data_IF_004553544404
#
_entry.id   IF_004553544404
#
_cell.length_a   1.000
_cell.length_b   1.000
_cell.length_c   1.000
_cell.angle_alpha   90.00
_cell.angle_beta   90.00
_cell.angle_gamma   90.00
#
_symmetry.space_group_name_H-M   'P 1'
#
loop_
_entity.id
_entity.type
_entity.pdbx_description
1 polymer ?
#
# COMPACT_ATOMS: atom_id res chain seq x y z
N UNK A 1 -12.86 -13.32 -11.74
CA UNK A 1 -13.47 -12.80 -10.84
C UNK A 1 -13.24 -11.64 -9.87
N UNK A 2 -13.50 -10.72 -9.69
CA UNK A 2 -12.94 -9.63 -9.01
C UNK A 2 -13.66 -9.78 -7.45
N UNK A 3 -12.92 -9.17 -6.37
CA UNK A 3 -13.36 -8.93 -5.63
C UNK A 3 -12.63 -7.60 -5.13
N UNK A 4 -12.65 -6.39 -4.15
CA UNK A 4 -12.69 -5.33 -3.88
C UNK A 4 -12.24 -5.49 -2.60
N UNK A 5 -11.55 -5.13 -1.62
CA UNK A 5 -11.43 -4.91 0.04
C UNK A 5 -10.59 -3.63 0.20
N UNK A 6 -11.63 -3.02 0.76
CA UNK A 6 -10.86 -0.98 1.38
C UNK A 6 -10.78 -1.05 2.68
N UNK A 7 -9.53 -0.56 2.90
CA UNK A 7 -9.13 -0.01 4.07
C UNK A 7 -8.43 1.18 4.33
N UNK A 8 -8.83 1.25 5.90
CA UNK A 8 -8.32 2.96 6.18
C UNK A 8 -7.16 2.78 7.01
N UNK A 9 -6.02 3.96 6.24
CA UNK A 9 -4.63 3.47 7.31
C UNK A 9 -4.36 5.11 7.30
N UNK A 10 -3.27 5.27 8.91
CA UNK A 10 -2.93 6.73 9.00
C UNK A 10 -1.53 6.14 9.15
N UNK A 11 -0.79 6.79 8.87
CA UNK A 11 0.79 6.84 8.71
C UNK A 11 1.81 7.07 10.20
N UNK A 12 1.28 6.56 11.18
CA UNK A 12 1.64 7.10 12.37
C UNK A 12 2.72 6.12 12.88
N UNK A 13 3.10 4.68 12.06
CA UNK A 13 4.08 3.97 12.64
C UNK A 13 5.25 3.05 11.25
N UNK A 14 5.87 4.27 10.41
CA UNK A 14 7.36 3.89 10.14
C UNK A 14 7.93 3.16 10.54
N UNK A 15 8.28 1.74 11.16
CA UNK A 15 8.79 0.76 11.10
C UNK A 15 10.37 0.82 9.99
N UNK A 16 11.50 1.75 10.41
CA UNK A 16 12.46 1.04 9.09
C UNK A 16 13.31 0.56 9.41
N UNK A 17 13.00 -0.95 8.93
CA UNK A 17 13.82 -2.11 8.96
C UNK A 17 15.19 -2.12 7.76
N UNK A 18 16.40 -1.96 8.13
CA UNK A 18 18.09 -1.96 8.13
C UNK A 18 18.09 -2.72 6.61
N UNK A 19 17.21 -3.66 6.51
CA UNK A 19 17.33 -4.47 5.15
C UNK A 19 16.28 -4.67 4.28
N UNK A 20 17.14 -4.40 3.00
CA UNK A 20 16.75 -5.09 1.69
C UNK A 20 15.12 -4.28 0.99
N UNK A 21 15.14 -2.94 0.54
CA UNK A 21 14.45 -2.37 -0.64
C UNK A 21 12.97 -2.15 -0.10
N UNK A 22 12.09 -2.48 1.40
CA UNK A 22 10.77 -2.25 1.48
C UNK A 22 10.86 -1.09 2.77
N UNK A 23 10.41 0.29 1.92
CA UNK A 23 10.61 1.37 2.95
C UNK A 23 8.79 1.65 3.30
N UNK A 24 8.15 1.45 3.77
CA UNK A 24 6.96 1.77 3.90
C UNK A 24 5.79 0.89 4.55
N UNK A 25 5.69 0.66 5.98
CA UNK A 25 4.87 -0.15 6.64
C UNK A 25 3.77 0.87 6.62
N UNK A 26 2.14 0.32 5.68
CA UNK A 26 1.10 0.96 5.93
C UNK A 26 0.23 -0.45 6.83
N UNK A 27 -0.38 0.23 8.05
CA UNK A 27 -1.04 -0.64 9.21
C UNK A 27 -2.51 -0.17 8.53
N UNK A 28 -3.00 -1.68 7.48
CA UNK A 28 -4.38 -1.03 7.06
C UNK A 28 -5.11 -1.98 8.34
N UNK A 29 -6.66 -0.70 8.51
CA UNK A 29 -7.49 -1.35 9.29
C UNK A 29 -8.61 -1.22 8.05
N UNK A 30 -9.53 -2.46 8.47
CA UNK A 30 -11.23 -2.90 8.03
C UNK A 30 -11.93 -1.79 8.44
N UNK A 31 -12.85 -1.16 7.44
CA UNK A 31 -13.47 0.03 7.57
C UNK A 31 -15.01 -1.03 8.70
N UNK A 32 -15.06 -2.10 9.08
CA UNK A 32 -15.44 -2.90 9.77
C UNK A 32 -15.30 -3.10 11.45
N UNK A 33 -13.89 -1.99 12.02
CA UNK A 33 -13.52 -2.05 13.97
C UNK A 33 -13.22 -3.35 13.83
N UNK A 34 -12.78 -4.62 13.03
CA UNK A 34 -11.63 -5.44 13.93
C UNK A 34 -10.67 -4.50 13.28
N UNK A 35 -9.63 -4.50 14.48
CA UNK A 35 -8.16 -4.29 14.69
C UNK A 35 -7.50 -5.58 13.55
N UNK A 36 -7.22 -5.74 12.73
CA UNK A 36 -5.99 -6.61 12.19
C UNK A 36 -5.15 -6.20 11.63
N UNK A 37 -4.13 -6.58 12.02
CA UNK A 37 -3.07 -6.07 11.61
C UNK A 37 -2.21 -6.56 10.05
N UNK A 38 -2.90 -5.81 9.38
CA UNK A 38 -2.83 -6.34 7.65
C UNK A 38 -1.29 -5.12 7.31
N UNK A 39 -0.53 -5.86 7.01
CA UNK A 39 0.53 -4.77 6.84
C UNK A 39 0.83 -4.89 5.32
N UNK A 40 0.95 -3.36 5.09
CA UNK A 40 0.98 -3.28 3.32
C UNK A 40 2.30 -2.36 3.39
N UNK A 41 3.94 -3.32 2.77
CA UNK A 41 5.14 -2.91 2.40
C UNK A 41 4.80 -2.23 0.93
N UNK A 42 5.05 -1.01 1.24
CA UNK A 42 4.57 0.07 -0.10
C UNK A 42 5.78 0.64 -0.33
N UNK A 43 6.32 0.62 -1.85
CA UNK A 43 7.43 1.80 -1.68
C UNK A 43 6.72 3.40 -1.97
N UNK A 44 6.96 4.38 -1.22
CA UNK A 44 6.60 5.70 -1.15
C UNK A 44 6.32 6.23 -2.17
N UNK A 45 7.45 6.25 -2.76
CA UNK A 45 7.97 6.96 -4.63
C UNK A 45 6.27 6.44 -5.48
N UNK A 46 5.77 5.28 -5.31
CA UNK A 46 4.18 5.02 -5.67
C UNK A 46 2.95 5.57 -5.16
N UNK A 47 3.27 6.31 -3.96
CA UNK A 47 2.18 7.25 -3.02
C UNK A 47 2.17 8.29 -3.76
N UNK A 48 0.62 9.12 -3.52
CA UNK A 48 0.19 10.11 -4.25
C UNK A 48 1.00 10.96 -3.65
N UNK A 49 0.89 12.26 -4.31
CA UNK A 49 2.17 13.01 -4.58
C UNK A 49 1.89 13.67 -3.28
N UNK A 50 0.70 14.24 -3.16
CA UNK A 50 0.45 15.03 -1.87
C UNK A 50 0.34 14.53 -0.45
N UNK A 51 0.34 13.04 -0.51
CA UNK A 51 0.84 12.01 0.73
C UNK A 51 1.79 11.61 1.24
N UNK A 52 3.02 11.84 0.14
CA UNK A 52 4.20 11.46 0.99
C UNK A 52 4.99 12.02 1.74
N UNK A 53 4.43 12.01 2.95
CA UNK A 53 5.13 12.62 4.29
C UNK A 53 4.58 12.30 5.31
N UNK A 54 5.11 11.82 6.57
CA UNK A 54 5.20 11.11 7.59
C UNK A 54 3.87 12.12 8.34
N UNK A 55 2.68 11.22 8.71
CA UNK A 55 1.25 11.00 9.03
C UNK A 55 0.32 11.86 8.02
N UNK A 56 0.45 11.71 7.10
CA UNK A 56 -0.89 11.88 5.92
C UNK A 56 -1.46 10.62 5.83
N UNK A 57 -3.08 10.79 6.01
CA UNK A 57 -4.09 10.26 5.77
C UNK A 57 -4.23 9.70 4.66
N UNK A 58 -4.28 7.90 4.73
CA UNK A 58 -5.15 7.54 3.35
C UNK A 58 -5.81 6.53 3.43
N UNK A 59 -6.59 6.48 2.49
CA UNK A 59 -7.70 5.40 2.24
C UNK A 59 -6.92 4.17 1.33
N UNK A 60 -6.74 3.00 1.54
CA UNK A 60 -6.28 2.22 0.55
C UNK A 60 -7.23 0.70 0.27
N UNK A 61 -7.57 0.72 -1.41
CA UNK A 61 -8.50 0.08 -2.02
C UNK A 61 -7.57 -1.24 -2.26
N UNK A 62 -8.09 -2.32 -2.19
CA UNK A 62 -7.35 -3.26 -3.16
C UNK A 62 -8.44 -4.18 -3.88
N UNK A 63 -7.79 -4.77 -5.24
CA UNK A 63 -8.95 -5.47 -5.92
C UNK A 63 -7.47 -6.71 -6.58
N UNK A 64 -8.53 -8.17 -5.82
CA UNK A 64 -7.63 -9.41 -6.61
C UNK A 64 -8.53 -9.88 -7.49
N UNK A 65 -7.95 -10.09 -8.60
CA UNK A 65 -8.69 -11.42 -9.87
C UNK A 65 -7.42 -12.39 -10.01
N UNK A 66 -8.26 -13.22 -10.80
CA UNK A 66 -7.61 -14.36 -11.41
C UNK A 66 -6.74 -14.03 -13.17
N UNK A 67 -7.39 -12.43 -13.25
CA UNK A 67 -6.59 -11.76 -14.20
C UNK A 67 -6.43 -10.62 -14.21
N UNK A 68 -5.25 -10.32 -15.30
CA UNK A 68 -5.00 -8.79 -15.39
C UNK A 68 -5.92 -8.00 -15.84
N UNK A 69 -5.80 -6.93 -14.78
CA UNK A 69 -7.01 -5.28 -14.71
C UNK A 69 -6.64 -4.75 -15.99
N UNK A 70 -7.47 -4.12 -16.70
CA UNK A 70 -7.24 -3.40 -17.70
C UNK A 70 -7.26 -1.66 -17.41
N UNK A 71 -6.32 -1.54 -16.04
CA UNK A 71 -5.97 -0.15 -15.55
C UNK A 71 -5.20 0.26 -16.11
N UNK A 72 -4.37 1.55 -15.83
CA UNK A 72 -3.22 1.95 -16.67
C UNK A 72 -2.14 2.02 -15.53
N UNK A 73 -1.81 1.75 -14.69
CA UNK A 73 -0.82 2.10 -13.70
C UNK A 73 -0.51 3.78 -13.30
N UNK A 74 -0.77 4.56 -12.47
CA UNK A 74 -0.53 5.92 -12.49
C UNK A 74 -0.54 6.59 -10.95
N UNK A 75 0.54 7.85 -11.16
CA UNK A 75 0.59 8.57 -9.56
C UNK A 75 0.32 9.86 -10.09
N UNK A 76 -1.10 10.57 -9.25
CA UNK A 76 -1.40 11.81 -9.18
C UNK A 76 -0.96 12.40 -8.00
N UNK A 77 -1.15 13.94 -8.11
CA UNK A 77 -1.35 14.41 -6.13
C UNK A 77 -2.19 13.73 -5.52
N UNK A 78 -3.51 13.16 -5.51
CA UNK A 78 -4.50 12.87 -4.59
C UNK A 78 -4.73 11.32 -4.96
N UNK A 79 -4.02 10.82 -5.95
CA UNK A 79 -4.70 9.51 -6.15
C UNK A 79 -3.40 8.53 -6.51
N UNK A 80 -3.06 7.38 -6.05
CA UNK A 80 -1.91 5.75 -6.96
C UNK A 80 -3.00 5.09 -7.02
N UNK A 81 -2.37 4.73 -8.42
CA UNK A 81 -3.25 3.27 -9.13
C UNK A 81 -2.04 2.18 -9.56
N UNK A 82 -1.78 1.06 -8.50
CA UNK A 82 -0.56 0.30 -9.10
C UNK A 82 -1.37 -0.85 -9.29
N UNK A 83 -0.24 -1.67 -10.36
CA UNK A 83 -1.28 -3.27 -10.59
C UNK A 83 0.42 -4.19 -10.56
N UNK A 84 -0.14 -5.06 -9.71
CA UNK A 84 0.94 -6.46 -9.46
C UNK A 84 0.52 -7.73 -9.41
N UNK A 85 1.40 -8.63 -10.15
CA UNK A 85 1.19 -10.20 -10.05
C UNK A 85 1.54 -10.00 -8.59
N UNK A 86 0.64 -10.79 -8.02
CA UNK A 86 0.75 -11.49 -6.52
C UNK A 86 0.48 -13.27 -5.97
N UNK A 87 1.66 -13.33 -5.78
CA UNK A 87 1.99 -14.66 -5.13
C UNK A 87 2.09 -14.85 -3.87
N UNK A 88 1.36 -15.65 -3.01
CA UNK A 88 1.33 -16.13 -1.71
C UNK A 88 2.92 -17.25 -1.85
N UNK A 89 3.80 -16.70 -0.57
CA UNK A 89 4.84 -17.07 -0.75
C UNK A 89 4.81 -17.69 0.94
N UNK A 90 3.69 -18.08 1.61
CA UNK A 90 3.63 -18.48 2.83
C UNK A 90 2.56 -17.59 3.79
N UNK A 91 2.64 -18.31 5.12
CA UNK A 91 1.54 -17.67 5.98
C UNK A 91 2.25 -17.42 7.28
N UNK A 92 1.44 -16.03 7.73
CA UNK A 92 2.14 -15.14 9.15
C UNK A 92 0.87 -15.53 10.01
N UNK A 93 0.99 -16.10 10.75
CA UNK A 93 -0.11 -16.14 11.76
C UNK A 93 -1.48 -16.28 11.58
N UNK A 94 -1.55 -17.66 10.20
CA UNK A 94 -2.23 -18.34 9.63
C UNK A 94 -3.01 -17.53 8.39
N UNK A 95 -2.75 -16.06 8.26
CA UNK A 95 -2.88 -14.96 7.10
C UNK A 95 -1.89 -15.15 6.29
N UNK A 96 -2.21 -15.57 4.78
CA UNK A 96 -1.61 -15.55 3.71
C UNK A 96 -0.66 -14.16 3.75
N UNK A 97 0.93 -14.07 3.17
CA UNK A 97 1.62 -12.98 2.95
C UNK A 97 1.79 -13.22 1.27
N UNK A 98 1.93 -11.90 0.80
CA UNK A 98 1.83 -12.20 -0.71
C UNK A 98 3.58 -11.02 -1.07
N UNK A 99 3.63 -11.52 -1.98
CA UNK A 99 4.65 -10.95 -2.52
C UNK A 99 3.92 -10.23 -3.79
N UNK A 100 4.36 -9.00 -4.26
CA UNK A 100 3.82 -8.21 -5.48
C UNK A 100 5.01 -7.83 -6.62
N UNK A 101 4.95 -7.97 -7.38
CA UNK A 101 5.73 -8.01 -8.01
C UNK A 101 4.99 -7.38 -9.58
N UNK A 102 6.20 -6.36 -10.59
CA UNK A 102 5.92 -5.54 -11.51
C UNK A 102 5.30 -6.63 -12.31
N UNK A 103 4.04 -5.80 -13.45
CA UNK A 103 3.68 -6.54 -14.24
C UNK A 103 5.24 -6.77 -15.60
N UNK A 104 5.89 -6.22 -15.90
CA UNK A 104 6.80 -6.15 -16.43
C UNK A 104 8.47 -6.52 -16.71
N UNK A 105 8.66 -6.15 -15.16
CA UNK A 105 9.83 -7.00 -15.13
C UNK A 105 10.28 -7.70 -13.95
N UNK A 106 8.92 -8.45 -13.64
CA UNK A 106 8.86 -9.21 -12.35
C UNK A 106 9.98 -9.09 -11.34
N UNK A 107 10.32 -7.83 -11.09
CA UNK A 107 10.75 -7.23 -10.04
C UNK A 107 9.96 -7.17 -8.23
N UNK A 108 10.44 -7.50 -7.60
CA UNK A 108 9.59 -7.82 -6.46
C UNK A 108 9.14 -6.38 -5.75
N UNK A 109 8.06 -5.36 -5.15
CA UNK A 109 7.85 -3.96 -5.52
C UNK A 109 7.19 -4.09 -3.85
N UNK A 110 6.11 -4.82 -3.47
CA UNK A 110 5.68 -4.83 -2.05
C UNK A 110 5.55 -6.09 -1.95
N UNK A 111 4.84 -5.93 -0.47
CA UNK A 111 4.28 -7.10 0.25
C UNK A 111 2.84 -6.74 0.98
N UNK A 112 2.20 -7.76 1.19
CA UNK A 112 1.17 -7.88 1.82
C UNK A 112 0.50 -8.97 2.88
N UNK A 113 0.38 -8.88 3.99
CA UNK A 113 -0.78 -10.07 4.18
C UNK A 113 -1.71 -9.51 4.49
N UNK A 114 -3.07 -10.48 4.09
CA UNK A 114 -4.46 -10.12 4.30
C UNK A 114 -4.80 -11.56 5.02
N UNK A 115 -5.70 -10.62 5.83
CA UNK A 115 -6.94 -11.61 6.56
C UNK A 115 -7.42 -12.91 5.26
N UNK A 116 -7.83 -14.38 5.79
CA UNK A 116 -8.24 -15.26 4.60
C UNK A 116 -9.69 -15.25 4.48
N UNK A 117 -10.39 -14.63 5.04
CA UNK A 117 -11.86 -14.09 5.07
C UNK A 117 -11.75 -12.94 4.02
N UNK A 118 -10.88 -12.28 3.46
CA UNK A 118 -11.03 -11.04 2.47
C UNK A 118 -10.69 -11.64 1.11
N UNK A 119 -10.65 -12.90 1.06
CA UNK A 119 -9.48 -13.82 0.03
C UNK A 119 -10.77 -14.46 -0.88
N UNK A 120 -10.81 -14.38 -2.36
CA UNK A 120 -11.64 -15.12 -3.15
C UNK A 120 -10.94 -16.55 -2.86
N UNK A 121 -11.92 -17.94 -2.50
CA UNK A 121 -11.64 -19.15 -2.61
C UNK A 121 -11.07 -20.27 -3.15
N UNK A 122 -10.23 -18.92 -4.40
CA UNK A 122 -9.72 -19.95 -4.91
C UNK A 122 -8.14 -19.32 -4.93
N UNK A 123 -7.62 -18.61 -3.97
CA UNK A 123 -6.63 -18.05 -3.58
C UNK A 123 -6.14 -18.46 -2.05
N UNK A 124 -5.95 -19.65 -1.72
CA UNK A 124 -5.55 -20.07 -0.27
C UNK A 124 -4.50 -20.34 -0.36
N UNK A 125 -3.47 -21.46 -1.33
CA UNK A 125 -2.24 -22.05 -1.47
C UNK A 125 -1.59 -21.43 -1.33
N UNK A 126 0.03 -21.70 -0.73
CA UNK A 126 1.02 -21.34 -1.57
C UNK A 126 1.48 -22.03 -2.68
N UNK A 127 1.89 -20.76 -3.05
CA UNK A 127 2.72 -21.00 -4.49
C UNK A 127 1.41 -19.72 -5.92
N UNK A 128 0.06 -19.99 -5.16
CA UNK A 128 -1.13 -19.28 -6.08
C UNK A 128 -0.35 -18.27 -6.77
N UNK A 129 -1.03 -17.89 -7.69
CA UNK A 129 -0.70 -16.62 -8.41
C UNK A 129 -1.83 -15.57 -8.72
N UNK A 130 -2.03 -14.63 -8.40
CA UNK A 130 -3.12 -13.45 -8.88
C UNK A 130 -2.39 -12.13 -9.33
N UNK A 131 -3.71 -11.44 -9.68
CA UNK A 131 -3.53 -10.23 -10.15
C UNK A 131 -4.13 -9.10 -8.96
N UNK A 132 -3.58 -7.82 -8.71
CA UNK A 132 -3.60 -7.47 -7.57
C UNK A 132 -3.33 -5.59 -8.05
N UNK A 133 -4.63 -4.85 -7.82
CA UNK A 133 -4.62 -3.82 -8.37
C UNK A 133 -4.72 -3.36 -6.52
N UNK A 134 -3.76 -2.17 -6.65
CA UNK A 134 -3.35 -1.47 -5.49
C UNK A 134 -3.83 0.20 -5.78
N UNK A 135 -5.13 0.55 -5.42
CA UNK A 135 -5.18 2.27 -5.19
C UNK A 135 -5.20 2.60 -3.60
N UNK A 136 -4.06 3.92 -4.11
CA UNK A 136 -3.91 4.93 -2.24
C UNK A 136 -4.56 6.15 -2.48
N UNK A 137 -5.57 6.32 -1.90
CA UNK A 137 -5.74 7.72 -1.37
C UNK A 137 -5.41 8.75 -0.88
N UNK A 138 -5.11 9.99 -1.25
CA UNK A 138 -4.47 10.98 0.27
C UNK A 138 -5.83 11.27 0.54
N UNK A 139 -6.25 11.30 1.87
CA UNK A 139 -7.57 11.74 2.76
C UNK A 139 -6.89 13.33 3.63
N UNK A 140 -7.11 13.99 2.55
CA UNK A 140 -7.10 15.65 3.11
C UNK A 140 -8.39 15.80 4.24
N UNK A 141 -8.99 15.40 4.02
CA UNK A 141 -10.40 15.74 5.17
C UNK A 141 -9.71 15.29 6.48
N UNK A 142 -9.73 13.90 6.24
CA UNK A 142 -8.89 13.36 7.71
C UNK A 142 -8.17 13.59 8.23
N UNK A 143 -6.85 14.35 7.90
CA UNK A 143 -5.75 15.36 8.20
C UNK A 143 -6.80 16.67 8.69
N UNK A 144 -7.90 17.41 8.16
CA UNK A 144 -7.97 18.57 8.84
C UNK A 144 -8.46 17.87 9.99
N UNK A 145 -9.00 17.09 10.74
CA UNK A 145 -9.70 16.46 11.89
C UNK A 145 -9.01 16.68 13.20
N UNK A 146 -7.62 16.58 12.26
CA UNK A 146 -5.80 16.20 13.45
C UNK A 146 -5.17 17.54 13.50
N UNK A 147 -4.79 18.29 12.21
CA UNK A 147 -4.14 18.91 11.92
C UNK A 147 -5.10 20.51 11.24
N UNK A 148 -4.43 21.60 11.47
CA UNK A 148 -4.36 22.59 10.60
C UNK A 148 -3.86 22.75 8.67
N UNK A 149 -4.47 23.36 8.25
CA UNK A 149 -3.83 23.69 7.26
C UNK A 149 -2.61 24.36 6.99
N UNK A 150 -2.10 25.01 7.48
CA UNK A 150 -0.64 25.26 7.54
C UNK A 150 0.28 24.09 8.43
N UNK A 151 -0.24 23.84 9.35
CA UNK A 151 0.60 22.52 10.09
C UNK A 151 1.05 21.28 8.60
N UNK A 152 -0.58 20.44 7.99
CA UNK A 152 -0.34 20.25 6.82
C UNK A 152 0.54 20.61 5.64
N UNK A 153 0.57 21.81 5.30
CA UNK A 153 1.39 22.37 4.64
C UNK A 153 3.21 22.42 5.16
N UNK A 154 3.58 22.59 6.21
CA UNK A 154 4.41 23.00 7.01
C UNK A 154 5.13 21.39 7.06
N UNK A 155 4.43 20.44 7.41
CA UNK A 155 4.44 18.96 7.07
C UNK A 155 5.07 18.62 5.89
N UNK A 156 4.16 19.22 4.80
CA UNK A 156 4.66 18.66 2.98
C UNK A 156 6.07 19.27 3.08
N UNK A 157 6.23 20.44 3.69
CA UNK A 157 7.81 21.03 3.02
C UNK A 157 8.70 20.99 4.39
N UNK A 158 8.48 19.77 5.32
CA UNK A 158 9.92 19.46 5.92
C UNK A 158 10.22 18.28 5.37
N UNK A 159 9.47 17.08 4.63
CA UNK A 159 10.15 16.10 3.81
C UNK A 159 10.17 15.87 2.90
N UNK A 160 10.24 17.18 1.99
CA UNK A 160 11.39 17.14 0.46
C UNK A 160 12.71 16.76 0.56
N UNK A 161 13.54 16.43 1.56
CA UNK A 161 14.82 16.28 1.77
C UNK A 161 14.82 14.83 1.65
N UNK A 162 13.69 13.85 2.47
CA UNK A 162 13.54 12.55 3.14
C UNK A 162 12.87 11.87 1.09
N UNK A 163 11.90 12.81 0.67
CA UNK A 163 11.42 12.40 -0.32
C UNK A 163 12.34 12.15 -1.61
N UNK A 164 13.38 13.00 -1.20
CA UNK A 164 14.76 13.07 -2.62
C UNK A 164 15.61 11.97 -2.40
N UNK A 165 16.00 11.51 -0.72
CA UNK A 165 16.85 10.47 -0.36
C UNK A 165 16.08 9.22 -0.72
N UNK A 166 14.64 9.37 -0.73
CA UNK A 166 14.00 8.14 -1.13
C UNK A 166 13.65 7.66 -2.94
N UNK A 167 13.99 8.68 -3.48
CA UNK A 167 13.59 8.72 -4.91
C UNK A 167 15.26 8.48 -5.29
N UNK A 168 16.60 8.91 -4.98
CA UNK A 168 17.66 8.45 -5.04
C UNK A 168 18.36 7.28 -4.68
N UNK A 169 17.90 6.79 -4.23
CA UNK A 169 18.42 5.24 -3.13
C UNK A 169 18.09 4.10 -4.28
N UNK A 170 18.11 4.21 -5.75
CA UNK A 170 17.61 3.52 -6.91
C UNK A 170 18.13 3.86 -7.91
N UNK A 171 19.58 4.26 -7.81
CA UNK A 171 20.86 4.06 -9.34
C UNK A 171 21.98 3.44 -8.62
#
# INVERSE_FOLDING_TARGET
MNETIEFETSYEELEFFHNDDLVGIMYLRSTGGKRFSEDLQYPPHLMPANGRYLGASHTVSLSVSDEAFSISPSVRSDVSIQQFVGRIFGFAFDAPAFKLYTLTTDDLVAQIQLDPAHLPKWLSDEGDVCYMSIRVEYDHEAMLDHYSEDEIEAKRKQFPEKVADMEELRL
#
